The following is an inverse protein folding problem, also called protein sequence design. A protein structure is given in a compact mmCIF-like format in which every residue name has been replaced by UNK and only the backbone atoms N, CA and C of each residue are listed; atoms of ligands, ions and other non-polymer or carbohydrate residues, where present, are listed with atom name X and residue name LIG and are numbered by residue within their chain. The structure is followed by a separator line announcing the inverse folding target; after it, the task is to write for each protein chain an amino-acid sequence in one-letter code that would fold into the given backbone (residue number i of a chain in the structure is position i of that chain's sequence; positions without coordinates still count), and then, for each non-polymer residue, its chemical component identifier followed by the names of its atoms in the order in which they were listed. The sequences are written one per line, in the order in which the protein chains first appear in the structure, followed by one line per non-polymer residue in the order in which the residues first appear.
data_IF_208161391496
#
_entry.id   IF_208161391496
#
_cell.length_a   1.000
_cell.length_b   1.000
_cell.length_c   1.000
_cell.angle_alpha   90.00
_cell.angle_beta   90.00
_cell.angle_gamma   90.00
#
_symmetry.space_group_name_H-M   'P 1'
#
loop_
_entity.id
_entity.type
_entity.pdbx_description
1 polymer ?
#
# COMPACT_ATOMS: atom_id res chain seq x y z
N UNK A 1 -68.60 -30.18 -26.99
CA UNK A 1 -68.75 -29.47 -28.42
C UNK A 1 -69.11 -27.88 -27.55
N UNK A 2 -67.91 -26.94 -27.15
CA UNK A 2 -66.81 -26.88 -28.08
C UNK A 2 -65.22 -25.98 -27.30
N UNK A 3 -64.13 -26.02 -27.19
CA UNK A 3 -63.34 -25.43 -27.14
C UNK A 3 -63.14 -24.48 -26.36
N UNK A 4 -62.19 -24.07 -25.58
CA UNK A 4 -61.06 -23.72 -26.14
C UNK A 4 -61.10 -22.42 -25.31
N UNK A 5 -59.30 -21.18 -24.86
CA UNK A 5 -58.24 -21.49 -24.41
C UNK A 5 -57.87 -21.19 -22.95
N UNK A 6 -56.81 -22.46 -22.76
CA UNK A 6 -55.70 -21.74 -21.27
C UNK A 6 -55.16 -20.70 -21.96
N UNK A 7 -54.57 -19.85 -21.55
CA UNK A 7 -53.65 -18.73 -21.61
C UNK A 7 -53.00 -19.01 -20.46
N UNK A 8 -51.56 -19.75 -21.03
CA UNK A 8 -50.42 -20.19 -20.35
C UNK A 8 -49.63 -18.52 -20.50
N UNK A 9 -49.44 -18.01 -19.63
CA UNK A 9 -48.59 -16.97 -19.67
C UNK A 9 -47.40 -17.37 -18.94
N UNK A 10 -45.83 -17.25 -20.53
CA UNK A 10 -44.85 -17.29 -20.41
C UNK A 10 -44.16 -15.85 -19.74
N UNK A 11 -43.69 -15.95 -18.28
CA UNK A 11 -43.28 -14.50 -18.17
C UNK A 11 -41.31 -14.77 -18.34
N UNK A 12 -41.51 -13.91 -18.56
CA UNK A 12 -39.70 -14.05 -19.57
C UNK A 12 -39.18 -13.75 -18.29
N UNK A 13 -38.23 -14.50 -18.07
CA UNK A 13 -37.67 -14.20 -16.59
C UNK A 13 -36.25 -13.54 -17.31
N UNK A 14 -36.41 -12.19 -17.87
CA UNK A 14 -35.13 -11.37 -17.97
C UNK A 14 -34.03 -11.62 -17.04
N UNK A 15 -32.98 -11.93 -18.06
CA UNK A 15 -31.54 -12.03 -17.66
C UNK A 15 -31.11 -10.56 -17.25
N UNK A 16 -30.91 -10.21 -15.85
CA UNK A 16 -30.50 -9.01 -15.61
C UNK A 16 -29.10 -9.29 -15.61
N UNK A 17 -28.63 -8.89 -16.34
CA UNK A 17 -26.52 -8.81 -16.53
C UNK A 17 -26.57 -8.37 -15.15
N UNK A 18 -25.46 -9.09 -14.72
CA UNK A 18 -25.43 -8.89 -13.36
C UNK A 18 -24.12 -8.10 -13.66
N UNK A 19 -24.15 -6.91 -13.74
CA UNK A 19 -23.42 -5.76 -13.48
C UNK A 19 -22.57 -5.99 -12.20
N UNK A 20 -21.12 -6.46 -12.82
CA UNK A 20 -20.25 -6.80 -11.71
C UNK A 20 -19.76 -5.34 -11.69
N UNK A 21 -20.42 -5.14 -10.44
CA UNK A 21 -20.12 -3.88 -9.46
C UNK A 21 -18.88 -4.47 -9.24
N UNK A 22 -17.55 -3.58 -9.84
CA UNK A 22 -15.86 -3.52 -9.60
C UNK A 22 -16.17 -2.79 -8.03
N UNK A 23 -16.77 -3.74 -7.01
CA UNK A 23 -16.18 -2.69 -5.46
C UNK A 23 -14.46 -2.16 -5.79
N UNK A 24 -14.80 -1.21 -6.36
CA UNK A 24 -13.16 -0.81 -5.90
C UNK A 24 -13.50 -0.07 -4.24
N UNK A 25 -12.47 -0.91 -3.94
CA UNK A 25 -11.99 -0.64 -2.86
C UNK A 25 -11.60 0.60 -2.40
N UNK A 26 -12.94 1.73 -1.57
CA UNK A 26 -12.54 2.74 -1.46
C UNK A 26 -11.05 2.58 -0.25
N UNK A 27 -10.09 3.52 -1.10
CA UNK A 27 -8.48 4.40 -0.51
C UNK A 27 -8.88 5.27 0.34
N UNK A 28 -9.73 4.65 1.63
CA UNK A 28 -10.06 5.56 2.60
C UNK A 28 -9.69 5.38 4.27
N UNK A 29 -9.68 6.41 4.45
CA UNK A 29 -9.46 5.61 6.40
C UNK A 29 -10.27 4.61 6.87
N UNK A 30 -11.47 5.15 6.27
CA UNK A 30 -12.85 4.73 6.96
C UNK A 30 -13.51 2.91 6.43
N UNK A 31 -12.09 2.74 5.39
CA UNK A 31 -12.02 1.13 5.09
C UNK A 31 -11.28 0.63 5.79
N UNK A 32 -10.14 1.21 6.50
CA UNK A 32 -9.41 0.55 7.45
C UNK A 32 -9.81 0.55 8.94
N UNK A 33 -9.46 -0.68 9.74
CA UNK A 33 -10.15 -0.49 11.19
C UNK A 33 -8.63 -0.45 11.64
N UNK A 34 -8.92 0.53 13.04
CA UNK A 34 -7.50 0.66 13.79
C UNK A 34 -7.37 -1.04 14.02
N UNK A 35 -6.16 -1.11 14.33
CA UNK A 35 -5.22 -2.55 14.81
C UNK A 35 -4.79 -1.99 16.11
N UNK A 36 -5.23 -2.71 16.87
CA UNK A 36 -4.57 -2.97 18.46
C UNK A 36 -3.33 -3.98 18.78
N UNK A 37 -2.38 -3.64 18.19
CA UNK A 37 -1.23 -4.39 18.53
C UNK A 37 -0.51 -4.27 20.15
N UNK A 38 -0.35 -5.12 20.26
CA UNK A 38 0.47 -5.17 21.49
C UNK A 38 2.22 -4.27 21.83
N UNK A 39 2.21 -3.41 22.42
CA UNK A 39 3.35 -2.74 22.70
C UNK A 39 3.46 -1.61 21.59
N UNK A 40 2.39 -1.51 20.84
CA UNK A 40 2.32 -0.36 19.64
C UNK A 40 1.11 0.58 20.41
N UNK A 41 1.53 1.95 19.98
CA UNK A 41 0.39 3.23 20.63
C UNK A 41 0.51 3.90 18.72
N UNK A 42 -0.85 3.29 17.97
CA UNK A 42 -0.42 4.21 16.92
C UNK A 42 -1.41 5.62 16.92
N UNK A 43 -0.49 6.36 16.54
CA UNK A 43 -0.82 7.80 16.96
C UNK A 43 -1.39 8.65 15.46
N UNK A 44 -1.01 8.61 14.31
CA UNK A 44 -1.40 8.54 13.31
C UNK A 44 -2.03 7.42 12.23
N UNK A 45 -3.14 7.81 11.05
CA UNK A 45 -3.48 6.83 10.27
C UNK A 45 -3.79 7.49 9.21
N UNK A 46 -2.78 8.13 7.44
CA UNK A 46 -3.34 8.47 6.63
C UNK A 46 -3.14 7.36 5.60
N UNK A 47 -4.93 7.46 4.59
CA UNK A 47 -4.97 6.74 3.94
C UNK A 47 -5.22 7.72 2.69
N UNK A 48 -4.63 7.91 1.21
CA UNK A 48 -4.67 8.51 0.25
C UNK A 48 -4.77 7.60 -0.96
N UNK A 49 -5.41 8.22 -1.99
CA UNK A 49 -5.68 7.67 -3.20
C UNK A 49 -3.83 8.19 -3.97
N UNK A 50 -3.04 8.17 -4.44
CA UNK A 50 -1.49 8.42 -4.93
C UNK A 50 -1.98 8.02 -6.52
N UNK A 51 -1.51 8.54 -7.40
CA UNK A 51 -1.90 8.58 -8.99
C UNK A 51 0.03 9.08 -9.67
N UNK A 52 -0.10 8.43 -10.64
CA UNK A 52 1.11 8.62 -11.72
C UNK A 52 2.47 8.86 -10.92
N UNK A 53 2.62 7.90 -9.46
CA UNK A 53 3.94 7.88 -8.87
C UNK A 53 5.34 7.34 -10.07
N UNK A 54 6.11 7.98 -9.92
CA UNK A 54 6.98 7.66 -11.13
C UNK A 54 7.89 6.68 -10.00
N UNK A 55 8.49 5.62 -10.85
CA UNK A 55 9.50 4.37 -10.53
C UNK A 55 10.84 4.80 -10.55
N UNK A 56 11.11 6.07 -11.32
CA UNK A 56 12.28 6.45 -11.66
C UNK A 56 13.50 5.99 -10.79
N UNK A 57 14.55 5.81 -10.70
CA UNK A 57 16.00 5.76 -9.20
C UNK A 57 15.84 5.20 -8.48
N UNK A 58 13.96 4.55 -8.52
CA UNK A 58 13.47 3.92 -7.28
C UNK A 58 13.64 2.43 -7.18
N UNK A 59 15.18 1.85 -8.12
CA UNK A 59 15.28 0.30 -8.12
C UNK A 59 16.40 0.01 -7.30
N UNK A 60 16.18 -0.51 -6.02
CA UNK A 60 16.80 -1.70 -5.45
C UNK A 60 17.74 -1.78 -6.24
N UNK A 61 19.11 -2.51 -6.08
CA UNK A 61 19.87 -3.27 -6.65
C UNK A 61 19.77 -5.21 -6.69
N UNK A 62 18.42 -4.90 -7.53
CA UNK A 62 18.54 -6.59 -8.18
C UNK A 62 17.74 -7.80 -7.27
N UNK A 63 16.34 -7.18 -6.38
CA UNK A 63 15.45 -8.21 -5.50
C UNK A 63 13.84 -7.94 -6.25
N UNK A 64 12.94 -9.37 -6.12
CA UNK A 64 11.94 -9.29 -6.37
C UNK A 64 11.24 -7.65 -6.41
N UNK A 65 10.35 -7.72 -7.11
CA UNK A 65 9.43 -6.63 -7.19
C UNK A 65 10.33 -5.56 -7.93
N UNK A 66 11.31 -5.61 -8.30
CA UNK A 66 12.41 -4.15 -9.66
C UNK A 66 11.56 -4.35 -10.55
N UNK A 67 11.48 -2.95 -11.13
CA UNK A 67 11.49 -2.91 -12.30
C UNK A 67 12.17 -1.64 -12.88
N UNK A 68 13.13 -2.09 -13.56
CA UNK A 68 14.36 -1.37 -14.20
C UNK A 68 14.01 -0.59 -14.89
N UNK A 69 14.51 0.79 -14.94
CA UNK A 69 14.31 1.80 -15.88
C UNK A 69 14.85 1.40 -16.94
N UNK A 70 14.44 1.91 -18.30
CA UNK A 70 14.46 1.58 -19.54
C UNK A 70 15.48 2.68 -20.21
N UNK A 71 16.55 2.88 -20.77
CA UNK A 71 17.00 3.62 -21.14
C UNK A 71 16.14 4.92 -21.97
N UNK A 72 16.36 5.63 -22.30
CA UNK A 72 15.56 5.64 -23.15
C UNK A 72 14.04 6.33 -23.58
N UNK A 73 13.11 5.83 -22.44
CA UNK A 73 11.90 5.48 -22.21
C UNK A 73 11.74 6.39 -21.08
N UNK A 74 10.53 7.09 -20.89
CA UNK A 74 9.81 7.69 -19.91
C UNK A 74 9.60 6.31 -18.99
N UNK A 75 9.92 6.72 -17.45
CA UNK A 75 10.33 5.89 -16.50
C UNK A 75 8.37 5.47 -15.81
N UNK A 76 7.88 4.14 -15.78
CA UNK A 76 7.10 3.50 -15.99
C UNK A 76 6.25 4.25 -14.82
N UNK A 77 4.97 4.31 -14.61
CA UNK A 77 4.05 5.14 -13.10
C UNK A 77 3.15 4.26 -12.33
N UNK A 78 2.89 4.68 -11.45
CA UNK A 78 2.30 3.12 -10.41
C UNK A 78 1.14 4.18 -10.01
N UNK A 79 -0.16 3.97 -9.82
CA UNK A 79 -1.16 4.33 -8.92
C UNK A 79 -1.64 3.53 -8.06
N UNK A 80 -1.33 4.05 -6.58
CA UNK A 80 -1.40 3.14 -5.32
C UNK A 80 -2.68 4.06 -4.24
N UNK A 81 -2.89 3.14 -3.38
CA UNK A 81 -3.55 3.36 -2.51
C UNK A 81 -2.44 3.52 -0.66
N UNK A 82 -1.93 4.94 -0.86
CA UNK A 82 -0.60 5.37 0.29
C UNK A 82 -1.52 4.81 1.68
N UNK A 83 -1.14 4.36 2.45
CA UNK A 83 -1.34 4.09 3.37
C UNK A 83 -0.28 4.31 4.20
N UNK A 84 -0.15 5.71 5.07
CA UNK A 84 0.80 5.60 6.12
C UNK A 84 0.15 5.76 7.66
N UNK A 85 0.93 5.03 8.43
CA UNK A 85 0.55 4.54 9.90
C UNK A 85 1.99 5.28 10.56
N UNK A 86 1.81 6.43 11.36
CA UNK A 86 2.53 6.57 12.52
C UNK A 86 2.46 6.04 14.07
N UNK A 87 3.43 5.46 14.76
CA UNK A 87 3.04 4.72 15.92
C UNK A 87 4.43 4.97 16.76
N UNK A 88 4.14 4.82 18.18
CA UNK A 88 5.77 4.84 18.80
C UNK A 88 5.68 3.35 19.38
N UNK A 89 6.61 2.91 20.30
CA UNK A 89 6.39 1.70 21.25
C UNK A 89 6.08 2.10 22.54
N UNK A 90 5.48 1.44 23.15
CA UNK A 90 5.51 1.65 24.53
C UNK A 90 6.86 1.98 25.47
N UNK A 91 6.69 2.37 26.27
CA UNK A 91 7.76 3.25 27.02
C UNK A 91 9.22 3.96 26.17
N UNK A 92 8.89 3.37 24.53
CA UNK A 92 10.06 4.05 24.06
C UNK A 92 9.41 5.75 23.70
N UNK A 93 10.84 6.40 23.68
CA UNK A 93 10.39 7.39 22.92
C UNK A 93 10.56 8.07 21.71
N UNK A 94 10.03 7.22 20.80
CA UNK A 94 10.30 6.97 18.79
C UNK A 94 9.19 6.93 18.47
N UNK A 95 9.34 7.86 17.27
CA UNK A 95 8.04 7.96 16.04
C UNK A 95 8.88 7.17 14.98
N UNK A 96 7.76 6.20 14.55
CA UNK A 96 8.16 5.58 13.63
C UNK A 96 7.50 5.31 12.32
N UNK A 97 7.55 5.79 11.12
CA UNK A 97 6.37 5.94 9.88
C UNK A 97 6.82 4.46 9.13
N UNK A 98 5.37 4.07 9.24
CA UNK A 98 5.34 2.54 8.19
C UNK A 98 4.10 3.14 7.31
N UNK A 99 5.03 3.07 5.65
CA UNK A 99 4.20 3.18 4.47
C UNK A 99 3.85 2.00 4.04
N UNK A 100 2.62 1.75 3.36
CA UNK A 100 2.27 0.40 2.96
C UNK A 100 1.21 1.10 1.38
N UNK A 101 1.54 0.91 0.47
CA UNK A 101 1.02 1.12 -1.30
C UNK A 101 0.45 -0.06 -1.32
N UNK A 102 -1.09 -0.11 -1.79
CA UNK A 102 -1.54 -1.63 -2.67
C UNK A 102 -1.73 -0.99 -3.81
N UNK A 103 -2.08 -1.70 -4.87
CA UNK A 103 -2.48 -1.37 -5.89
C UNK A 103 -3.51 -0.95 -6.06
N UNK A 104 -4.22 -0.13 -7.06
CA UNK A 104 -5.53 0.66 -6.47
C UNK A 104 -6.75 0.03 -7.27
N UNK A 105 -6.17 -0.74 -8.13
CA UNK A 105 -7.53 -1.93 -8.66
C UNK A 105 -7.02 -3.24 -8.00
N UNK A 106 -7.84 -4.07 -7.82
CA UNK A 106 -7.83 -5.31 -7.49
C UNK A 106 -7.18 -6.22 -8.16
N UNK A 107 -7.42 -5.90 -9.56
CA UNK A 107 -6.90 -6.27 -11.36
C UNK A 107 -5.08 -6.36 -11.01
N UNK A 108 -4.82 -5.49 -10.35
CA UNK A 108 -3.05 -5.20 -10.77
C UNK A 108 -2.51 -5.69 -9.19
N UNK A 109 -3.43 -6.37 -8.09
CA UNK A 109 -2.66 -6.85 -7.18
C UNK A 109 -2.44 -8.45 -8.01
N UNK A 110 -1.10 -9.17 -7.36
CA UNK A 110 -0.91 -10.42 -7.30
C UNK A 110 -1.04 -11.60 -6.37
N UNK A 111 -1.52 -10.85 -5.64
CA UNK A 111 -2.39 -11.73 -4.05
C UNK A 111 -0.56 -11.48 -3.15
N UNK A 112 0.21 -11.70 -3.69
CA UNK A 112 1.19 -11.40 -3.04
C UNK A 112 1.89 -9.80 -2.00
N UNK A 113 2.32 -10.35 -0.63
CA UNK A 113 3.03 -8.94 -0.15
C UNK A 113 4.45 -9.04 0.03
N UNK A 114 4.67 -7.97 -0.37
CA UNK A 114 6.44 -7.41 -0.35
C UNK A 114 6.89 -6.53 0.60
N UNK A 115 7.78 -6.51 1.66
CA UNK A 115 8.39 -5.85 2.16
C UNK A 115 9.53 -5.45 1.62
N UNK A 116 10.54 -3.78 1.24
CA UNK A 116 10.54 -3.59 0.97
C UNK A 116 11.72 -2.66 2.32
N UNK A 117 13.44 -2.97 2.25
CA UNK A 117 14.29 -2.16 3.49
C UNK A 117 15.33 -1.37 2.41
N UNK A 118 16.09 -0.82 3.74
CA UNK A 118 17.18 0.00 3.02
C UNK A 118 18.54 -0.52 2.93
N UNK A 119 19.68 0.18 3.38
CA UNK A 119 20.70 -0.43 3.29
C UNK A 119 22.01 0.89 4.16
N UNK A 120 22.60 0.15 4.80
CA UNK A 120 23.30 0.96 5.56
C UNK A 120 22.64 1.32 7.07
N UNK A 121 22.74 2.98 6.84
CA UNK A 121 21.59 3.79 7.90
C UNK A 121 20.37 4.03 7.49
N UNK A 122 20.26 3.88 6.24
CA UNK A 122 18.96 3.86 5.98
C UNK A 122 18.10 2.72 5.93
N UNK A 123 16.62 2.79 7.08
CA UNK A 123 15.78 1.99 7.16
C UNK A 123 14.62 1.55 6.01
N UNK A 124 14.55 2.53 5.51
CA UNK A 124 13.78 2.18 4.39
C UNK A 124 12.59 3.69 3.85
N UNK A 125 12.02 3.63 3.44
CA UNK A 125 10.69 4.96 3.06
C UNK A 125 9.64 4.73 2.08
N UNK A 126 8.98 5.72 2.19
CA UNK A 126 7.95 5.68 1.22
C UNK A 126 7.72 5.32 -0.60
N UNK A 127 9.05 6.31 -0.96
CA UNK A 127 9.41 6.24 -2.56
C UNK A 127 9.62 4.05 -2.82
N UNK A 128 10.48 3.46 -1.84
CA UNK A 128 10.04 2.14 -2.02
C UNK A 128 9.13 1.11 -2.15
N UNK A 129 8.30 1.90 -2.14
CA UNK A 129 7.15 1.03 -2.49
C UNK A 129 6.36 0.86 -3.58
N UNK A 130 7.21 1.67 -4.95
CA UNK A 130 6.46 2.53 -5.87
C UNK A 130 6.87 0.78 -6.47
N UNK A 131 7.79 0.39 -6.87
CA UNK A 131 8.30 -0.61 -7.99
C UNK A 131 7.26 -2.08 -7.25
N UNK A 132 7.83 -2.32 -6.23
CA UNK A 132 6.72 -3.08 -6.41
C UNK A 132 5.63 -3.30 -6.33
N UNK A 133 4.89 -2.41 -5.70
CA UNK A 133 3.40 -2.64 -6.48
C UNK A 133 2.82 -2.07 -7.69
N UNK A 134 4.02 -1.51 -8.10
CA UNK A 134 3.87 -1.56 -9.98
C UNK A 134 3.79 -2.74 -10.60
N UNK A 135 4.82 -4.24 -9.91
CA UNK A 135 5.32 -5.46 -9.97
C UNK A 135 4.08 -6.05 -9.47
N UNK A 136 2.63 -5.37 -8.93
CA UNK A 136 1.96 -5.83 -8.51
C UNK A 136 1.70 -6.76 -6.90
N UNK A 137 2.54 -6.40 -6.40
CA UNK A 137 2.60 -6.50 -5.08
C UNK A 137 1.50 -5.56 -3.74
N UNK A 138 1.45 -6.34 -2.70
CA UNK A 138 0.90 -5.18 -1.88
C UNK A 138 2.52 -4.89 -1.32
N UNK A 139 2.73 -3.59 -1.32
CA UNK A 139 3.88 -3.44 -0.55
C UNK A 139 4.33 -2.60 0.79
N UNK A 140 5.44 -2.39 1.91
CA UNK A 140 5.11 -2.23 2.80
C UNK A 140 6.88 -1.65 2.86
N UNK A 141 7.06 -0.75 3.82
CA UNK A 141 8.70 0.22 4.33
C UNK A 141 8.26 1.00 5.56
N UNK A 142 9.76 1.23 5.89
CA UNK A 142 9.63 2.27 6.97
C UNK A 142 10.45 2.95 6.75
N UNK A 143 10.61 3.63 7.61
CA UNK A 143 12.02 4.42 8.14
C UNK A 143 12.74 4.41 9.18
N UNK A 144 12.14 3.11 9.92
CA UNK A 144 12.73 2.80 11.53
C UNK A 144 13.26 3.40 12.35
N UNK A 145 11.91 4.47 12.38
CA UNK A 145 12.21 5.44 13.52
C UNK A 145 12.84 6.65 13.38
N UNK A 146 14.18 6.81 12.25
CA UNK A 146 14.59 8.08 12.05
C UNK A 146 14.53 9.10 10.46
N UNK A 147 15.00 9.75 10.66
CA UNK A 147 15.02 10.12 9.38
C UNK A 147 15.94 9.76 8.29
N UNK A 148 15.86 9.72 7.13
CA UNK A 148 17.34 9.65 6.08
C UNK A 148 18.08 10.28 5.92
N UNK A 149 18.12 11.67 6.63
CA UNK A 149 19.04 12.82 6.52
C UNK A 149 19.28 13.44 8.22
N UNK A 150 19.17 12.41 9.09
CA UNK A 150 19.24 12.34 10.49
C UNK A 150 21.19 11.82 10.24
N UNK A 151 21.87 12.72 11.09
CA UNK A 151 23.19 11.90 11.60
C UNK A 151 22.81 10.67 12.73
N UNK A 152 23.95 9.75 12.23
CA UNK A 152 23.98 8.59 13.32
C UNK A 152 23.73 8.77 14.81
N UNK A 153 24.27 10.38 15.12
CA UNK A 153 24.02 10.49 16.60
C UNK A 153 23.11 10.75 16.64
N UNK A 154 22.35 11.34 16.13
CA UNK A 154 20.25 11.94 16.21
C UNK A 154 20.05 11.22 16.88
N UNK A 155 19.63 9.75 16.20
CA UNK A 155 18.74 8.64 16.77
C UNK A 155 19.41 7.57 17.33
N UNK A 156 20.62 7.57 17.17
CA UNK A 156 21.42 6.24 17.72
C UNK A 156 21.89 6.67 19.52
N UNK A 157 21.77 7.82 19.67
CA UNK A 157 22.52 8.81 21.09
C UNK A 157 21.34 9.63 21.79
N UNK A 158 21.43 9.15 23.14
CA UNK A 158 20.51 10.06 24.00
C UNK A 158 21.73 11.22 24.07
N UNK A 159 20.40 12.31 24.71
CA UNK A 159 21.47 13.92 24.84
C UNK A 159 22.61 13.10 26.02
N UNK A 160 22.77 12.39 26.28
CA UNK A 160 24.03 12.00 27.67
C UNK A 160 24.84 11.35 27.16
N UNK A 161 24.99 11.14 25.76
CA UNK A 161 25.69 9.76 24.98
C UNK A 161 25.62 8.37 24.99
N UNK A 162 25.06 8.21 26.16
CA UNK A 162 24.68 6.91 25.85
C UNK A 162 23.66 6.27 24.37
N UNK A 163 23.50 5.29 24.18
CA UNK A 163 23.15 4.32 23.13
C UNK A 163 21.54 4.84 23.47
N UNK A 164 20.56 4.73 22.43
CA UNK A 164 18.91 5.16 22.60
C UNK A 164 18.53 3.71 22.97
#
# INVERSE_FOLDING_TARGET
MVSGMFAVMVTLSGLIPDALTSRTSSCTTSTFKSLELKGIDITSLDVTPAHNLSTSGRNATGGAGVIPDIPGTPAPTVDICLITITYTHRGQEDVVNTYIGLPLNKKDWNSEFLMTGGGGWYAGGQPELFSPVLAGYASSSTDGGHDNVATLADWALKKNGDIN
#
